data_IF_848702800360
#
_entry.id   IF_848702800360
#
_cell.length_a   1.000
_cell.length_b   1.000
_cell.length_c   1.000
_cell.angle_alpha   90.00
_cell.angle_beta   90.00
_cell.angle_gamma   90.00
#
_symmetry.space_group_name_H-M   'P 1'
#
loop_
_entity.id
_entity.type
_entity.pdbx_description
1 polymer ?
#
# COMPACT_ATOMS: atom_id res chain seq x y z
N UNK A 1 15.71 -8.97 3.97
CA UNK A 1 14.90 -10.02 4.96
C UNK A 1 13.81 -9.54 4.12
N UNK A 2 12.87 -10.47 3.89
CA UNK A 2 11.36 -10.09 3.23
C UNK A 2 10.45 -10.16 4.56
N UNK A 3 9.45 -8.85 4.40
CA UNK A 3 8.73 -8.44 5.38
C UNK A 3 7.22 -8.89 4.56
N UNK A 4 6.12 -9.05 4.61
CA UNK A 4 4.75 -9.28 4.17
C UNK A 4 3.89 -8.66 5.26
N UNK A 5 3.75 -7.06 4.58
CA UNK A 5 2.57 -6.21 5.54
C UNK A 5 0.94 -6.30 5.28
N UNK A 6 0.19 -7.02 5.88
CA UNK A 6 -0.80 -7.01 6.26
C UNK A 6 -2.13 -6.29 6.82
N UNK A 7 -3.00 -5.18 6.24
CA UNK A 7 -3.38 -4.57 6.94
C UNK A 7 -5.09 -4.50 6.79
N UNK A 8 -5.46 -4.35 7.79
CA UNK A 8 -7.28 -4.36 7.93
C UNK A 8 -7.67 -3.07 7.77
N UNK A 9 -9.14 -2.70 8.03
CA UNK A 9 -9.78 -1.40 8.27
C UNK A 9 -10.30 -1.94 9.61
N UNK A 10 -10.98 -3.58 9.78
CA UNK A 10 -11.82 -3.53 10.90
C UNK A 10 -11.41 -4.92 11.25
N UNK A 11 -11.66 -5.49 12.19
CA UNK A 11 -11.41 -6.60 12.86
C UNK A 11 -11.85 -7.69 12.25
N UNK A 12 -13.22 -7.19 11.48
CA UNK A 12 -14.63 -8.26 10.76
C UNK A 12 -13.59 -8.65 9.40
N UNK A 13 -12.67 -8.10 8.84
CA UNK A 13 -12.41 -8.35 8.08
C UNK A 13 -11.31 -9.46 7.76
N UNK A 14 -11.13 -10.47 6.49
CA UNK A 14 -10.20 -11.13 6.47
C UNK A 14 -8.61 -11.24 5.73
N UNK A 15 -7.99 -10.74 6.95
CA UNK A 15 -6.72 -10.85 6.59
C UNK A 15 -5.40 -11.77 6.16
N UNK A 16 -6.21 -12.71 6.34
CA UNK A 16 -5.71 -14.50 5.60
C UNK A 16 -5.56 -14.23 4.52
N UNK A 17 -6.47 -13.22 3.14
CA UNK A 17 -6.07 -13.65 1.65
C UNK A 17 -5.11 -13.10 1.65
N UNK A 18 -4.90 -11.69 2.31
CA UNK A 18 -3.48 -11.07 1.92
C UNK A 18 -2.26 -11.86 2.61
N UNK A 19 -2.22 -12.58 3.18
CA UNK A 19 -1.45 -13.47 3.82
C UNK A 19 -0.54 -14.38 2.76
N UNK A 20 -2.21 -15.29 2.11
CA UNK A 20 -2.13 -16.47 1.14
C UNK A 20 -1.17 -15.26 0.25
N UNK A 21 -1.57 -14.63 -0.22
CA UNK A 21 -1.24 -13.81 -1.54
C UNK A 21 0.38 -13.23 -1.53
N UNK A 22 0.70 -12.99 -0.09
CA UNK A 22 1.93 -13.01 0.12
C UNK A 22 2.62 -14.47 0.01
N UNK A 23 2.84 -14.63 0.78
CA UNK A 23 2.99 -16.46 0.81
C UNK A 23 3.29 -17.12 -0.30
N UNK A 24 2.22 -16.95 -1.97
CA UNK A 24 2.21 -17.90 -2.41
C UNK A 24 3.79 -17.11 -3.29
N UNK A 25 3.96 -15.91 -3.45
CA UNK A 25 4.93 -15.43 -3.92
C UNK A 25 6.42 -15.06 -2.95
N UNK A 26 6.29 -15.39 -2.15
CA UNK A 26 7.20 -15.10 -1.01
C UNK A 26 6.73 -15.95 0.51
N UNK A 27 7.39 -17.44 0.01
CA UNK A 27 6.82 -18.21 1.15
C UNK A 27 7.76 -17.68 2.66
N UNK A 28 9.30 -17.54 2.61
CA UNK A 28 9.99 -17.10 3.65
C UNK A 28 9.51 -15.79 3.91
N UNK A 29 8.49 -15.11 3.81
CA UNK A 29 7.90 -13.69 4.37
C UNK A 29 7.93 -13.59 5.93
N UNK A 30 8.24 -12.47 6.40
CA UNK A 30 7.91 -12.41 7.59
C UNK A 30 6.86 -11.26 7.88
N UNK A 31 5.12 -11.98 7.93
CA UNK A 31 4.19 -10.92 8.28
C UNK A 31 3.99 -11.03 9.23
N UNK A 32 3.60 -9.42 9.00
CA UNK A 32 3.49 -8.15 10.01
C UNK A 32 1.69 -8.04 9.71
N UNK A 33 1.07 -7.98 10.64
CA UNK A 33 -0.45 -8.14 10.24
C UNK A 33 -0.63 -6.83 11.27
N UNK A 34 -1.48 -5.90 10.72
CA UNK A 34 -1.81 -4.51 10.85
C UNK A 34 -3.70 -4.44 11.27
N UNK A 35 -3.92 -4.71 12.46
CA UNK A 35 -5.48 -4.32 12.96
C UNK A 35 -6.01 -3.40 13.12
N UNK A 36 -6.42 -2.61 12.24
CA UNK A 36 -6.69 -1.01 12.67
C UNK A 36 -8.43 -0.67 13.29
N UNK A 37 -8.72 -0.27 14.14
CA UNK A 37 -10.01 -0.03 15.13
C UNK A 37 -10.25 1.60 13.93
N UNK A 38 -10.98 1.32 13.57
CA UNK A 38 -11.61 2.68 13.09
C UNK A 38 -11.58 4.07 13.74
N UNK A 39 -11.28 3.95 14.99
CA UNK A 39 -11.08 5.14 15.55
C UNK A 39 -9.48 5.98 15.83
N UNK A 40 -8.47 4.73 15.19
CA UNK A 40 -6.92 5.90 15.64
C UNK A 40 -6.36 5.56 14.46
N UNK A 41 -5.49 6.60 14.15
CA UNK A 41 -4.88 6.47 12.83
C UNK A 41 -3.75 6.02 12.83
N UNK A 42 -3.05 5.53 14.17
CA UNK A 42 -2.06 5.20 14.38
C UNK A 42 -1.83 3.68 14.14
N UNK A 43 -0.55 3.70 12.83
CA UNK A 43 0.04 2.09 12.82
C UNK A 43 1.08 1.68 13.33
N UNK A 44 1.03 1.13 15.00
CA UNK A 44 2.33 0.51 15.98
C UNK A 44 2.85 -0.02 14.80
N UNK A 45 2.57 -1.05 13.83
CA UNK A 45 3.38 -2.18 13.54
C UNK A 45 3.99 -1.87 12.52
N UNK A 46 3.19 -0.85 11.44
CA UNK A 46 4.07 -0.26 10.27
C UNK A 46 4.93 0.64 10.78
N UNK A 47 5.20 1.10 11.92
CA UNK A 47 6.15 2.42 12.78
C UNK A 47 7.09 1.52 13.01
N UNK A 48 6.81 0.27 14.02
CA UNK A 48 8.05 -0.62 14.33
C UNK A 48 8.64 -1.20 13.13
N UNK A 49 8.17 -1.74 11.93
CA UNK A 49 8.76 -2.00 10.95
C UNK A 49 9.51 -1.37 10.07
N UNK A 50 8.77 -0.01 9.78
CA UNK A 50 9.66 1.07 9.67
C UNK A 50 11.25 1.32 9.84
N UNK A 51 11.31 1.14 11.22
CA UNK A 51 12.46 1.72 12.67
C UNK A 51 13.60 0.38 12.58
N UNK A 52 12.89 -1.00 11.88
CA UNK A 52 13.58 -2.17 11.72
C UNK A 52 14.33 -2.38 10.62
N UNK A 53 13.64 -1.73 9.44
CA UNK A 53 13.95 -1.75 7.77
C UNK A 53 15.49 -1.56 7.95
N UNK A 54 16.43 -2.45 7.26
CA UNK A 54 17.83 -2.09 6.93
C UNK A 54 17.46 -2.09 5.26
N UNK A 55 18.84 -1.75 4.66
CA UNK A 55 19.26 -1.13 3.46
C UNK A 55 18.92 -3.09 2.41
N UNK A 56 18.22 -3.16 1.72
CA UNK A 56 18.21 -4.56 0.88
C UNK A 56 16.99 -5.63 1.56
N UNK A 57 16.48 -4.62 2.35
CA UNK A 57 15.40 -5.44 3.27
C UNK A 57 14.36 -5.62 1.90
N UNK A 58 13.31 -6.38 1.65
CA UNK A 58 12.27 -6.14 1.27
C UNK A 58 10.76 -5.93 1.98
N UNK A 59 9.65 -5.21 1.43
CA UNK A 59 8.44 -5.14 2.23
C UNK A 59 7.49 -5.24 0.78
N UNK A 60 6.55 -6.34 0.99
CA UNK A 60 5.69 -7.13 0.63
C UNK A 60 4.31 -6.38 0.99
N UNK A 61 3.62 -5.81 0.00
CA UNK A 61 2.09 -5.16 0.13
C UNK A 61 1.37 -5.96 -1.14
N UNK A 62 -0.34 -6.25 -0.29
CA UNK A 62 -1.30 -7.23 -1.53
C UNK A 62 -1.04 -6.07 -2.40
N UNK A 63 -1.16 -4.93 -2.14
CA UNK A 63 -1.81 -4.07 -3.08
C UNK A 63 -1.56 -2.40 -1.71
N UNK A 64 -1.04 -1.61 -2.98
CA UNK A 64 -0.86 -0.14 -2.81
C UNK A 64 -1.61 0.48 -1.92
N UNK A 65 -3.00 0.30 -1.06
CA UNK A 65 -3.71 0.68 -0.75
C UNK A 65 -3.27 0.27 0.82
N UNK A 66 -2.51 -0.55 1.35
CA UNK A 66 -2.39 -1.35 2.38
C UNK A 66 -0.99 -0.45 3.04
N UNK A 67 -0.07 -0.06 2.03
CA UNK A 67 0.93 1.13 2.44
C UNK A 67 0.10 2.21 2.75
N UNK A 68 -1.03 2.90 2.07
CA UNK A 68 -1.09 4.36 2.31
C UNK A 68 -2.44 4.07 1.61
N UNK A 69 -3.74 5.12 2.01
CA UNK A 69 -4.94 5.84 2.03
C UNK A 69 -5.10 6.94 1.15
N UNK A 70 -3.60 7.64 1.85
CA UNK A 70 -3.45 8.45 0.98
C UNK A 70 -2.16 9.33 0.41
N UNK A 71 -2.79 9.76 -1.20
CA UNK A 71 -1.46 9.44 -2.47
C UNK A 71 -0.36 10.11 -1.84
N UNK A 72 -0.63 11.21 -1.18
CA UNK A 72 0.78 12.47 -0.81
C UNK A 72 1.25 11.78 0.39
N UNK A 73 1.30 10.91 1.32
CA UNK A 73 1.42 10.34 2.35
C UNK A 73 2.71 9.33 2.08
N UNK A 74 1.44 8.41 0.82
CA UNK A 74 1.95 7.38 0.55
C UNK A 74 3.59 7.23 -0.55
N UNK A 75 3.42 8.38 -1.60
CA UNK A 75 4.26 9.24 -2.49
C UNK A 75 5.46 9.07 -1.15
N UNK A 76 5.74 10.25 -0.43
CA UNK A 76 6.58 10.02 0.46
C UNK A 76 7.24 9.30 1.79
N UNK A 77 6.63 8.44 1.86
CA UNK A 77 6.55 7.18 1.92
C UNK A 77 7.17 6.16 1.55
N UNK A 78 6.94 5.79 -0.03
CA UNK A 78 7.49 5.16 -0.97
C UNK A 78 9.14 5.84 -1.59
N UNK A 79 9.08 7.35 -1.53
CA UNK A 79 10.35 7.56 -1.82
C UNK A 79 11.29 7.70 -0.41
N UNK A 80 11.15 7.88 0.31
CA UNK A 80 12.09 7.88 1.73
C UNK A 80 12.70 6.61 2.05
N UNK A 81 11.79 5.23 1.82
CA UNK A 81 11.87 3.86 1.68
C UNK A 81 13.25 3.99 0.50
N UNK A 82 12.66 4.13 -0.72
CA UNK A 82 13.36 4.03 -1.98
C UNK A 82 15.13 4.43 -1.80
N UNK A 83 15.09 5.28 -1.23
CA UNK A 83 16.30 6.31 -0.84
C UNK A 83 17.02 5.54 0.20
N UNK A 84 16.33 4.86 0.86
CA UNK A 84 17.24 3.96 2.14
C UNK A 84 17.40 2.85 1.03
N UNK A 85 17.32 2.25 0.06
CA UNK A 85 17.31 1.05 -0.52
C UNK A 85 16.24 -0.01 0.18
N UNK A 86 15.37 0.18 0.38
CA UNK A 86 14.54 -0.57 1.02
C UNK A 86 13.91 -0.94 -0.47
N UNK A 87 13.76 -2.55 -0.57
CA UNK A 87 12.54 -2.95 -1.83
C UNK A 87 11.31 -2.96 -1.86
N UNK A 88 10.53 -2.17 -2.29
CA UNK A 88 8.74 -2.34 -2.17
C UNK A 88 8.53 -2.69 -3.13
N UNK A 89 7.50 -4.07 -2.79
CA UNK A 89 6.84 -4.62 -3.56
C UNK A 89 5.72 -4.93 -3.19
N UNK A 90 4.29 -4.73 -4.96
CA UNK A 90 3.12 -4.62 -5.22
C UNK A 90 2.57 -5.71 -5.70
N UNK A 91 1.82 -6.99 -5.08
CA UNK A 91 1.75 -8.02 -5.86
C UNK A 91 0.61 -7.55 -7.05
N UNK A 92 -0.77 -6.68 -6.61
CA UNK A 92 -1.31 -6.21 -7.76
C UNK A 92 -0.96 -4.97 -8.58
N UNK A 93 0.25 -4.45 -7.80
CA UNK A 93 0.64 -3.10 -8.86
C UNK A 93 2.16 -3.17 -9.24
N UNK A 94 2.65 -4.37 -10.17
CA UNK A 94 3.99 -4.57 -9.77
C UNK A 94 4.71 -3.39 -11.02
N UNK A 95 4.10 -2.63 -11.34
CA UNK A 95 4.77 -1.75 -12.60
C UNK A 95 5.05 -0.29 -11.62
N UNK A 96 4.57 -0.48 -10.26
CA UNK A 96 5.60 0.30 -9.15
C UNK A 96 6.38 0.04 -8.62
N UNK A 97 6.79 -1.02 -8.62
CA UNK A 97 7.61 -2.16 -7.51
C UNK A 97 9.06 -1.16 -7.91
N UNK A 98 9.70 -0.84 -6.20
CA UNK A 98 11.09 -0.30 -6.75
C UNK A 98 12.10 -0.95 -7.52
N UNK A 99 12.09 -2.28 -7.81
CA UNK A 99 12.90 -2.63 -9.03
C UNK A 99 12.52 -2.37 -10.36
N UNK A 100 11.13 -2.32 -10.58
CA UNK A 100 11.11 -1.73 -12.18
C UNK A 100 11.36 -0.57 -12.01
N UNK A 101 11.16 0.58 -11.11
CA UNK A 101 11.90 1.55 -11.14
C UNK A 101 13.45 1.92 -11.13
N UNK A 102 13.86 1.17 -10.48
CA UNK A 102 15.48 1.01 -10.48
C UNK A 102 16.39 0.42 -11.98
N UNK A 103 15.42 -0.26 -12.58
CA UNK A 103 15.86 -0.78 -13.58
C UNK A 103 15.24 0.32 -15.14
N UNK A 104 14.01 1.03 -14.62
CA UNK A 104 14.21 2.32 -15.79
C UNK A 104 15.01 3.13 -15.27
N UNK A 105 15.45 3.24 -14.28
CA UNK A 105 16.87 4.21 -13.43
C UNK A 105 17.91 3.54 -14.80
N UNK A 106 18.60 2.23 -14.64
CA UNK A 106 19.24 1.73 -15.26
C UNK A 106 19.60 1.85 -16.38
N UNK A 107 18.46 1.81 -17.03
CA UNK A 107 18.33 2.16 -18.35
C UNK A 107 18.50 3.55 -18.68
N UNK A 108 18.67 4.36 -18.21
CA UNK A 108 18.78 5.81 -18.87
C UNK A 108 20.03 5.81 -19.71
N UNK A 109 19.85 6.64 -21.14
CA UNK A 109 20.87 6.74 -21.54
C UNK A 109 22.15 6.60 -21.47
N UNK A 110 23.19 6.66 -21.70
CA UNK A 110 24.64 7.06 -21.25
C UNK A 110 25.36 8.12 -21.71
N UNK A 111 25.62 8.85 -21.71
CA UNK A 111 26.63 10.71 -22.06
C UNK A 111 27.50 9.82 -22.67
N UNK A 112 27.63 10.58 -24.21
CA UNK A 112 28.84 10.23 -24.75
C UNK A 112 29.79 11.39 -24.83
N UNK A 113 30.01 12.19 -23.70
CA UNK A 113 30.68 13.03 -23.85
C UNK A 113 31.14 14.84 -25.00
N UNK A 114 29.74 14.65 -25.81
CA UNK A 114 29.68 15.44 -26.61
C UNK A 114 28.27 16.22 -26.39
N UNK A 115 28.34 17.22 -27.41
CA UNK A 115 27.45 17.94 -27.37
C UNK A 115 25.62 17.57 -27.50
N UNK A 116 25.76 16.60 -28.29
CA UNK A 116 24.83 15.81 -28.16
C UNK A 116 23.98 15.40 -26.29
N UNK A 117 24.82 15.38 -25.89
CA UNK A 117 24.81 15.09 -23.72
C UNK A 117 23.20 16.16 -23.33
N UNK A 118 23.23 17.42 -24.31
CA UNK A 118 22.30 18.39 -23.73
C UNK A 118 20.63 17.61 -24.10
N UNK A 119 20.46 17.20 -24.77
CA UNK A 119 19.31 16.07 -25.35
C UNK A 119 19.29 14.73 -24.68
N UNK A 120 20.21 14.46 -24.84
CA UNK A 120 19.91 12.95 -23.82
C UNK A 120 19.98 13.04 -22.28
N UNK A 121 20.12 14.10 -21.45
CA UNK A 121 20.00 14.68 -19.90
C UNK A 121 18.44 14.73 -19.94
N UNK A 122 17.85 15.69 -21.45
CA UNK A 122 16.55 16.25 -21.25
C UNK A 122 15.78 14.83 -21.34
N UNK A 123 16.37 13.92 -22.27
CA UNK A 123 15.17 12.90 -22.04
C UNK A 123 15.79 12.13 -21.12
N UNK A 124 17.01 11.45 -20.67
CA UNK A 124 16.47 11.21 -19.07
C UNK A 124 16.04 11.77 -17.84
N UNK A 125 15.70 12.91 -17.97
CA UNK A 125 14.77 13.94 -16.93
C UNK A 125 13.32 13.97 -17.35
N UNK A 126 12.77 13.34 -18.66
CA UNK A 126 11.51 13.01 -18.90
C UNK A 126 11.23 11.55 -18.69
N UNK A 127 12.02 10.96 -19.06
CA UNK A 127 11.87 8.95 -18.57
C UNK A 127 11.44 8.80 -16.66
N UNK A 128 12.91 9.96 -16.02
CA UNK A 128 12.61 9.86 -14.92
C UNK A 128 11.02 10.58 -14.13
N UNK A 129 10.78 11.71 -14.89
CA UNK A 129 9.30 12.10 -14.37
C UNK A 129 8.54 11.16 -15.04
N UNK A 130 7.91 10.47 -15.89
CA UNK A 130 7.46 9.08 -16.32
C UNK A 130 7.15 8.58 -15.06
N UNK A 131 8.44 8.27 -15.04
CA UNK A 131 8.44 7.27 -13.79
C UNK A 131 7.33 7.36 -12.44
N UNK A 132 7.80 8.16 -12.37
CA UNK A 132 7.47 9.30 -10.84
C UNK A 132 5.81 9.09 -11.00
N UNK A 133 5.76 9.70 -12.48
CA UNK A 133 4.35 9.85 -12.48
C UNK A 133 3.49 8.85 -12.09
N UNK A 134 4.17 7.78 -12.57
CA UNK A 134 3.28 6.05 -12.63
C UNK A 134 3.11 5.73 -11.12
N UNK A 135 4.16 5.80 -10.44
CA UNK A 135 3.79 6.04 -9.01
C UNK A 135 2.92 6.79 -8.51
N UNK A 136 2.84 7.94 -8.55
CA UNK A 136 1.76 8.83 -8.09
C UNK A 136 0.75 8.78 -8.57
N UNK A 137 0.18 8.09 -10.14
CA UNK A 137 -1.13 7.57 -10.63
C UNK A 137 -1.89 6.46 -9.90
N UNK A 138 -0.80 5.51 -9.65
CA UNK A 138 -1.38 4.43 -8.54
C UNK A 138 -1.57 4.44 -7.52
N UNK A 139 -0.97 5.68 -6.28
CA UNK A 139 -1.78 6.05 -5.31
C UNK A 139 -3.27 6.71 -5.15
N UNK A 140 -2.86 7.48 -6.09
CA UNK A 140 -4.16 8.40 -6.55
C UNK A 140 -5.51 7.44 -6.77
N UNK A 141 -5.23 6.87 -7.91
CA UNK A 141 -5.71 5.47 -8.22
C UNK A 141 -6.89 4.85 -6.82
N UNK A 142 -5.53 4.49 -6.31
CA UNK A 142 -6.08 3.34 -4.73
C UNK A 142 -7.15 4.25 -3.91
N UNK A 143 -6.33 5.62 -3.49
CA UNK A 143 -7.14 6.59 -3.24
C UNK A 143 -8.64 6.64 -3.35
N UNK A 144 -9.01 7.01 -4.37
CA UNK A 144 -9.90 7.16 -5.39
C UNK A 144 -10.83 6.20 -5.48
N UNK A 145 -10.36 4.88 -5.64
CA UNK A 145 -10.92 3.42 -4.90
C UNK A 145 -11.62 3.43 -3.89
N UNK A 146 -10.99 3.37 -2.99
CA UNK A 146 -11.61 3.39 -0.82
C UNK A 146 -12.24 4.50 -1.07
N UNK A 147 -11.77 5.73 -1.63
CA UNK A 147 -13.08 6.88 -1.67
C UNK A 147 -14.06 6.45 -2.05
N UNK A 148 -14.30 5.92 -3.79
CA UNK A 148 -15.51 5.45 -4.03
C UNK A 148 -16.37 3.99 -3.34
N UNK A 149 -15.85 3.37 -2.88
CA UNK A 149 -16.26 2.37 -1.98
C UNK A 149 -16.82 2.40 -1.23
N UNK A 150 -16.21 3.36 -0.04
CA UNK A 150 -16.69 4.12 1.14
C UNK A 150 -18.09 4.80 0.81
N UNK A 151 -18.29 6.25 -0.42
CA UNK A 151 -19.72 6.53 -0.95
C UNK A 151 -20.66 5.40 -1.28
N UNK A 152 -20.23 4.36 -1.96
CA UNK A 152 -21.08 3.46 -2.79
C UNK A 152 -21.77 2.61 -1.05
N UNK A 153 -21.08 2.20 -0.53
CA UNK A 153 -21.44 1.50 1.56
C UNK A 153 -22.08 2.67 1.93
N UNK A 154 -22.14 3.73 1.97
CA UNK A 154 -23.12 4.64 2.65
C UNK A 154 -24.63 4.94 1.98
N UNK A 155 -24.29 5.11 0.20
CA UNK A 155 -25.29 5.30 -0.07
C UNK A 155 -26.30 3.86 0.11
N UNK A 156 -25.97 2.53 -0.16
CA UNK A 156 -26.50 1.41 0.45
C UNK A 156 -26.78 1.26 1.26
N UNK A 157 -26.43 1.71 2.74
CA UNK A 157 -27.21 1.60 3.74
C UNK A 157 -28.11 3.03 3.52
N UNK A 158 -27.55 4.20 2.98
CA UNK A 158 -28.94 4.78 3.07
C UNK A 158 -30.22 4.33 2.28
N UNK A 159 -29.67 3.56 1.65
CA UNK A 159 -31.25 3.01 0.83
C UNK A 159 -31.90 1.43 1.59
N UNK A 160 -30.81 0.48 2.11
CA UNK A 160 -31.04 -0.35 3.18
C UNK A 160 -32.37 0.15 4.52
N UNK A 161 -31.34 1.44 4.79
CA UNK A 161 -33.04 1.69 5.66
C UNK A 161 -33.80 2.58 4.92
N UNK A 162 -33.84 3.41 4.02
CA UNK A 162 -35.04 3.85 3.62
C UNK A 162 -36.08 2.80 2.91
N UNK A 163 -35.93 1.43 2.86
CA UNK A 163 -36.51 0.09 1.97
C UNK A 163 -37.16 -0.61 3.64
N UNK A 164 -36.78 0.16 4.83
CA UNK A 164 -37.08 -0.34 6.43
C UNK A 164 -36.41 -1.73 6.59
N UNK A 165 -34.77 -1.90 5.60
CA UNK A 165 -34.03 -2.62 6.66
C UNK A 165 -33.39 -2.20 8.02
N UNK A 166 -33.26 -3.42 8.70
CA UNK A 166 -33.28 -3.07 10.42
C UNK A 166 -31.01 -2.95 10.23
N UNK A 167 -30.75 -1.88 10.63
CA UNK A 167 -28.97 -1.92 10.11
C UNK A 167 -28.32 -2.10 11.19
N UNK A 168 -27.60 -3.06 11.76
CA UNK A 168 -26.77 -3.14 12.95
C UNK A 168 -27.95 -3.88 13.66
N UNK A 169 -26.75 -4.43 15.00
CA UNK A 169 -27.69 -5.85 15.97
C UNK A 169 -29.19 -5.39 16.32
N UNK A 170 -29.69 -6.21 16.16
CA UNK A 170 -31.23 -6.94 16.79
C UNK A 170 -31.14 -6.40 18.08
N UNK A 171 -32.17 -5.25 18.79
CA UNK A 171 -32.33 -4.65 19.97
C UNK A 171 -32.59 -6.02 20.63
N UNK A 172 -31.97 -5.60 22.20
CA UNK A 172 -31.66 -7.02 22.80
C UNK A 172 -30.26 -8.23 22.68
N UNK A 173 -29.56 -8.06 21.12
CA UNK A 173 -28.72 -8.57 21.26
C UNK A 173 -27.62 -9.14 21.98
N UNK A 174 -27.04 -9.91 22.76
CA UNK A 174 -26.15 -10.03 24.35
C UNK A 174 -24.84 -10.12 23.49
N UNK A 175 -23.76 -8.90 23.88
CA UNK A 175 -22.22 -9.03 23.02
C UNK A 175 -21.40 -9.94 24.05
N UNK A 176 -21.41 -10.98 23.82
CA UNK A 176 -19.91 -11.76 24.79
C UNK A 176 -18.79 -10.99 24.53
N UNK A 177 -18.03 -10.23 24.53
CA UNK A 177 -16.83 -9.87 24.38
C UNK A 177 -15.91 -11.02 24.86
N UNK A 178 -15.44 -11.59 24.02
CA UNK A 178 -14.47 -12.39 23.87
C UNK A 178 -13.12 -11.95 25.10
N UNK A 179 -13.23 -11.49 26.41
CA UNK A 179 -11.94 -11.29 26.78
C UNK A 179 -10.73 -11.93 26.22
N UNK A 180 -9.67 -11.09 25.59
CA UNK A 180 -8.42 -11.49 25.16
C UNK A 180 -7.96 -12.32 26.71
N UNK A 181 -7.68 -13.60 26.26
CA UNK A 181 -6.78 -14.44 27.34
C UNK A 181 -4.97 -13.48 26.76
N UNK A 182 -4.65 -13.13 28.16
CA UNK A 182 -3.36 -12.88 28.04
C UNK A 182 -2.63 -13.70 27.83
#
# INVERSE_FOLDING_TARGET
MVYGYCRVSTSKQRIERQVENIFREYPNAIIIKEAYSGRYITRPEWTKLRKRLKKGDTVVFDEVSRMSRNAEDGIEVYQELFENEIELCFLKEPHINTATYRTALANMISLTGTSVDFILEGINKYLMSLAKEQIRLAFEQAEKEVEFLRRRTTEGLRQAKLNGTHLGNTVGAKFTTKKSVI
#
